data_IF_098550224391
#
_entry.id   IF_098550224391
#
_cell.length_a   1.000
_cell.length_b   1.000
_cell.length_c   1.000
_cell.angle_alpha   90.00
_cell.angle_beta   90.00
_cell.angle_gamma   90.00
#
_symmetry.space_group_name_H-M   'P 1'
#
loop_
_entity.id
_entity.type
_entity.pdbx_description
1 polymer ?
#
# COMPACT_ATOMS: atom_id res chain seq x y z
N UNK A 1 -5.00 -37.51 6.36
CA UNK A 1 -5.08 -36.38 6.86
C UNK A 1 -6.02 -35.44 6.02
N UNK A 2 -6.83 -34.69 7.00
CA UNK A 2 -8.04 -33.74 6.51
C UNK A 2 -6.90 -31.96 6.69
N UNK A 3 -6.96 -31.93 5.09
CA UNK A 3 -6.69 -30.59 5.01
C UNK A 3 -7.14 -29.61 5.41
N UNK A 4 -6.90 -28.62 6.51
CA UNK A 4 -7.92 -27.48 7.07
C UNK A 4 -7.34 -26.41 6.61
N UNK A 5 -8.15 -25.23 5.80
CA UNK A 5 -7.08 -23.97 5.56
C UNK A 5 -8.23 -22.89 6.62
N UNK A 6 -8.01 -21.75 6.55
CA UNK A 6 -8.70 -20.91 7.23
C UNK A 6 -9.88 -20.23 7.21
N UNK A 7 -11.00 -20.04 7.54
CA UNK A 7 -12.01 -20.61 7.35
C UNK A 7 -12.75 -18.89 6.35
N UNK A 8 -11.90 -17.68 7.52
CA UNK A 8 -12.53 -16.60 7.19
C UNK A 8 -12.11 -16.39 5.53
N UNK A 9 -11.13 -16.97 5.19
CA UNK A 9 -10.34 -16.69 3.87
C UNK A 9 -11.40 -16.88 2.49
N UNK A 10 -12.17 -18.17 2.76
CA UNK A 10 -13.32 -18.73 1.67
C UNK A 10 -14.30 -17.22 1.34
N UNK A 11 -14.25 -16.20 2.59
CA UNK A 11 -15.35 -15.32 2.01
C UNK A 11 -14.53 -14.41 2.21
N UNK A 12 -13.13 -14.13 1.81
CA UNK A 12 -12.08 -13.00 1.61
C UNK A 12 -12.13 -12.27 0.40
N UNK A 13 -12.71 -10.82 0.29
CA UNK A 13 -12.15 -10.59 -1.00
C UNK A 13 -11.32 -9.78 -0.93
N UNK A 14 -10.05 -10.21 -1.16
CA UNK A 14 -8.68 -9.59 -1.34
C UNK A 14 -8.57 -8.41 -2.71
N UNK A 15 -7.80 -7.64 -2.47
CA UNK A 15 -7.24 -6.30 -2.60
C UNK A 15 -5.54 -6.12 -2.68
N UNK A 16 -4.91 -6.75 -4.05
CA UNK A 16 -3.00 -6.63 -3.87
C UNK A 16 -2.68 -4.99 -4.06
N UNK A 17 -1.60 -4.55 -3.16
CA UNK A 17 -1.58 -3.16 -3.08
C UNK A 17 0.21 -3.10 -3.28
N UNK A 18 0.10 -2.35 -4.43
CA UNK A 18 1.78 -1.97 -4.20
C UNK A 18 1.85 -0.45 -4.00
N UNK A 19 2.85 -0.77 -2.07
CA UNK A 19 2.81 0.35 -1.58
C UNK A 19 3.38 1.64 -2.27
N UNK A 20 4.15 1.69 -2.83
CA UNK A 20 4.95 3.36 -3.71
C UNK A 20 4.33 3.27 -4.58
N UNK A 21 3.39 3.00 -5.12
CA UNK A 21 2.38 3.37 -6.46
C UNK A 21 0.95 3.24 -5.94
N UNK A 22 0.48 3.18 -4.48
CA UNK A 22 -1.11 3.15 -4.19
C UNK A 22 -1.47 4.35 -3.72
N UNK A 23 -1.03 5.10 -2.90
CA UNK A 23 -1.65 6.67 -2.48
C UNK A 23 -0.10 7.17 -1.78
N UNK A 24 0.13 8.34 -1.95
CA UNK A 24 0.72 9.18 -0.87
C UNK A 24 0.06 9.95 -0.09
N UNK A 25 0.28 9.69 1.35
CA UNK A 25 -0.15 10.69 2.07
C UNK A 25 0.49 11.79 2.47
N UNK A 26 -0.22 12.98 2.81
CA UNK A 26 -0.32 14.40 2.79
C UNK A 26 0.73 15.19 4.22
N UNK A 27 0.94 13.87 5.02
CA UNK A 27 1.47 14.00 6.13
C UNK A 27 2.56 13.97 6.99
N UNK A 28 3.67 13.10 5.74
CA UNK A 28 5.18 13.19 5.34
C UNK A 28 5.79 14.59 5.96
N UNK A 29 6.80 14.92 6.68
CA UNK A 29 7.32 16.42 7.36
C UNK A 29 6.40 17.24 8.20
N UNK A 30 5.38 16.64 8.75
CA UNK A 30 4.13 16.91 9.46
C UNK A 30 4.51 15.96 10.60
N UNK A 31 4.20 16.47 12.03
CA UNK A 31 3.82 15.59 13.07
C UNK A 31 4.54 15.21 13.46
N UNK A 32 5.98 14.76 13.57
CA UNK A 32 7.31 14.13 14.14
C UNK A 32 7.09 12.48 12.57
N UNK A 33 6.73 13.02 11.90
CA UNK A 33 6.90 12.51 10.30
C UNK A 33 7.83 12.68 9.65
N UNK A 34 9.08 12.10 9.33
CA UNK A 34 9.69 12.27 8.53
C UNK A 34 9.95 12.80 7.27
N UNK A 35 10.68 13.78 6.31
CA UNK A 35 10.14 14.05 5.01
C UNK A 35 10.63 12.73 4.14
N UNK A 36 9.68 12.98 2.75
CA UNK A 36 10.05 11.85 2.09
C UNK A 36 11.26 12.36 1.19
N UNK A 37 11.94 10.95 0.70
CA UNK A 37 13.15 11.55 0.01
C UNK A 37 13.08 12.42 -1.07
N UNK A 38 13.75 13.09 -1.69
CA UNK A 38 14.07 14.32 -2.47
C UNK A 38 14.21 13.49 -4.13
N UNK A 39 14.14 12.26 -4.17
CA UNK A 39 14.35 11.73 -5.42
C UNK A 39 13.13 10.88 -6.00
N UNK A 40 12.44 11.30 -6.00
CA UNK A 40 10.65 10.78 -6.07
C UNK A 40 10.97 11.27 -7.54
N UNK A 41 10.21 10.24 -8.55
CA UNK A 41 9.41 10.56 -9.92
C UNK A 41 8.23 11.16 -9.74
N UNK A 42 7.61 11.95 -10.24
CA UNK A 42 6.26 12.50 -10.93
C UNK A 42 5.31 11.53 -10.59
N UNK A 43 4.37 11.76 -9.85
CA UNK A 43 3.38 10.52 -9.39
C UNK A 43 2.51 10.59 -11.26
N UNK A 44 2.01 9.18 -11.42
CA UNK A 44 1.83 8.66 -12.54
C UNK A 44 2.88 9.23 -13.36
N UNK A 45 3.87 9.21 -13.75
CA UNK A 45 5.11 8.65 -14.47
C UNK A 45 5.19 7.53 -14.74
N UNK A 46 5.53 7.07 -15.80
CA UNK A 46 5.91 5.62 -16.17
C UNK A 46 6.66 5.12 -15.38
N UNK A 47 6.36 3.68 -14.79
CA UNK A 47 7.56 2.90 -14.17
C UNK A 47 8.76 2.73 -14.40
N UNK A 48 9.95 2.99 -13.71
CA UNK A 48 11.11 2.54 -14.35
C UNK A 48 11.57 1.69 -13.06
N UNK A 49 12.63 0.87 -12.90
CA UNK A 49 13.49 -0.26 -12.16
C UNK A 49 13.34 0.61 -11.05
N UNK A 50 14.56 1.56 -10.93
CA UNK A 50 14.68 2.45 -9.48
C UNK A 50 13.23 3.70 -9.58
N UNK A 51 12.71 3.83 -10.03
CA UNK A 51 11.73 4.78 -10.13
C UNK A 51 10.41 4.61 -9.21
N UNK A 52 10.89 5.46 -7.96
CA UNK A 52 9.77 5.54 -6.70
C UNK A 52 9.19 6.59 -7.22
N UNK A 53 7.86 6.34 -6.82
CA UNK A 53 6.91 7.95 -7.06
C UNK A 53 6.00 7.86 -5.39
N UNK A 54 6.20 7.29 -4.31
CA UNK A 54 6.77 7.82 -2.88
C UNK A 54 5.15 7.30 -2.46
N UNK A 55 4.79 6.27 -2.70
CA UNK A 55 3.67 5.95 -2.20
C UNK A 55 3.96 5.85 -0.47
N UNK A 56 3.09 5.36 0.54
CA UNK A 56 3.32 4.74 2.02
C UNK A 56 2.27 4.36 2.25
N UNK A 57 2.66 3.51 3.44
CA UNK A 57 1.21 3.05 4.23
C UNK A 57 0.75 3.94 5.06
N UNK A 58 0.98 5.27 4.99
CA UNK A 58 -0.14 6.22 5.81
C UNK A 58 -1.31 6.46 4.81
N UNK A 59 -0.74 6.58 3.41
CA UNK A 59 -1.58 6.63 1.81
C UNK A 59 -2.33 6.03 1.85
N UNK A 60 -2.25 4.47 2.06
CA UNK A 60 -2.90 3.11 2.23
C UNK A 60 -4.34 3.10 3.20
N UNK A 61 -4.03 3.82 4.31
CA UNK A 61 -4.61 4.00 5.57
C UNK A 61 -5.87 5.27 5.87
N UNK A 62 -5.08 6.00 4.37
CA UNK A 62 -6.38 6.99 3.95
C UNK A 62 -7.40 7.04 3.27
N UNK A 63 -6.53 5.71 2.55
CA UNK A 63 -7.64 5.00 1.31
C UNK A 63 -8.62 4.17 1.90
N UNK A 64 -8.45 3.41 3.05
CA UNK A 64 -9.07 2.41 3.84
C UNK A 64 -10.85 2.38 3.61
N UNK A 65 -11.25 4.01 3.57
CA UNK A 65 -12.50 4.26 3.26
C UNK A 65 -13.15 3.82 1.90
N UNK A 66 -11.81 4.06 1.02
CA UNK A 66 -12.58 3.56 -0.63
C UNK A 66 -12.35 1.93 -0.56
N UNK A 67 -11.47 1.58 -0.40
CA UNK A 67 -11.52 0.00 0.20
C UNK A 67 -12.56 -0.28 0.31
N UNK A 68 -12.58 -0.39 1.50
CA UNK A 68 -14.07 -0.69 2.20
C UNK A 68 -15.47 -0.35 1.09
N UNK A 69 -15.54 0.64 0.88
CA UNK A 69 -16.66 1.10 -0.16
C UNK A 69 -16.56 -0.06 -1.82
N UNK A 70 -15.62 -0.48 -1.86
CA UNK A 70 -14.94 -1.54 -2.94
C UNK A 70 -15.36 -2.75 -2.54
N UNK A 71 -15.89 -3.33 -1.14
CA UNK A 71 -16.10 -4.15 -0.96
C UNK A 71 -15.21 -4.99 -0.28
N UNK A 72 -13.63 -4.75 -0.32
CA UNK A 72 -12.74 -5.26 0.06
C UNK A 72 -12.77 -5.91 1.35
N UNK A 73 -12.25 -6.79 2.18
CA UNK A 73 -11.60 -6.95 3.37
C UNK A 73 -10.82 -7.27 4.05
N UNK A 74 -9.76 -7.86 3.00
CA UNK A 74 -8.57 -8.19 3.02
C UNK A 74 -7.56 -7.31 2.52
N UNK A 75 -6.19 -7.44 2.64
CA UNK A 75 -5.55 -6.50 2.00
C UNK A 75 -4.25 -7.44 1.63
N UNK A 76 -3.91 -7.72 0.40
CA UNK A 76 -2.34 -8.60 0.44
C UNK A 76 -1.27 -7.08 -0.08
N UNK A 77 -0.20 -7.30 1.04
CA UNK A 77 1.27 -6.47 -0.02
C UNK A 77 1.98 -6.82 -0.27
N UNK A 78 2.27 -6.06 -2.00
CA UNK A 78 3.67 -6.66 -1.64
C UNK A 78 5.06 -5.92 -0.89
N UNK A 79 6.40 -6.62 -1.02
CA UNK A 79 7.10 -6.21 0.45
C UNK A 79 7.14 -4.96 1.00
N UNK A 80 7.18 -4.75 2.11
CA UNK A 80 7.40 -3.56 2.94
C UNK A 80 8.39 -3.32 4.26
N UNK A 81 9.00 -4.37 4.27
CA UNK A 81 10.39 -4.57 4.67
C UNK A 81 11.54 -4.01 4.14
N UNK A 82 12.57 -3.19 5.17
CA UNK A 82 13.53 -2.64 4.34
C UNK A 82 14.72 -3.36 3.47
N UNK A 83 14.57 -2.77 2.59
CA UNK A 83 15.44 -3.01 1.45
C UNK A 83 16.25 -2.66 0.80
N UNK A 84 17.37 -2.80 -0.48
CA UNK A 84 18.16 -2.05 -0.82
C UNK A 84 17.99 -1.33 -1.79
#
# INVERSE_FOLDING_TARGET
MNVTTPDWVKDAVFYQIFPDRFAKSGRFGKNGYLPKPKNLQPWGATPTYHGFQGGDLLGVIEKLPYLKALGVNALYLNPIFSSA
#
